data_IF_904315997705
#
_entry.id   IF_904315997705
#
_cell.length_a   1.000
_cell.length_b   1.000
_cell.length_c   1.000
_cell.angle_alpha   90.00
_cell.angle_beta   90.00
_cell.angle_gamma   90.00
#
_symmetry.space_group_name_H-M   'P 1'
#
loop_
_entity.id
_entity.type
_entity.pdbx_description
1 polymer ?
#
# COMPACT_ATOMS: atom_id res chain seq x y z
N UNK A 1 18.06 45.77 -30.45
CA UNK A 1 17.79 43.99 -30.93
C UNK A 1 18.11 44.10 -29.23
N UNK A 2 17.27 43.45 -28.94
CA UNK A 2 17.37 43.11 -27.30
C UNK A 2 17.49 41.60 -27.28
N UNK A 3 18.55 40.56 -26.88
CA UNK A 3 18.86 39.40 -26.82
C UNK A 3 17.76 38.88 -25.38
N UNK A 4 16.42 37.83 -25.68
CA UNK A 4 15.76 37.71 -24.41
C UNK A 4 16.75 36.40 -23.93
N UNK A 5 17.21 36.66 -22.23
CA UNK A 5 17.91 35.59 -22.04
C UNK A 5 16.79 34.34 -21.78
N UNK A 6 17.82 33.16 -22.58
CA UNK A 6 16.90 32.16 -22.14
C UNK A 6 16.95 31.40 -20.63
N UNK A 7 15.64 31.39 -20.16
CA UNK A 7 15.50 31.18 -18.62
C UNK A 7 15.78 29.61 -18.65
N UNK A 8 16.41 29.26 -17.63
CA UNK A 8 16.96 27.95 -17.87
C UNK A 8 15.73 27.22 -16.68
N UNK A 9 15.32 26.20 -17.01
CA UNK A 9 14.30 25.12 -16.22
C UNK A 9 14.64 25.01 -14.64
N UNK A 10 13.79 25.28 -13.51
CA UNK A 10 14.21 24.54 -12.13
C UNK A 10 14.30 23.39 -12.63
N UNK A 11 14.15 22.62 -13.00
CA UNK A 11 14.13 20.99 -13.67
C UNK A 11 14.89 20.21 -14.73
N UNK A 12 16.12 21.63 -14.78
CA UNK A 12 17.12 21.04 -16.17
C UNK A 12 18.13 19.91 -15.53
N UNK A 13 18.49 20.07 -14.23
CA UNK A 13 18.91 19.15 -13.52
C UNK A 13 18.68 17.80 -12.81
N UNK A 14 17.27 17.64 -13.14
CA UNK A 14 16.66 16.54 -12.34
C UNK A 14 17.44 15.03 -12.91
N UNK A 15 17.98 14.31 -12.10
CA UNK A 15 18.30 12.89 -12.83
C UNK A 15 16.96 12.31 -12.62
N UNK A 16 17.15 11.29 -13.70
CA UNK A 16 16.08 10.34 -14.03
C UNK A 16 16.85 9.08 -13.25
N UNK A 17 15.34 8.83 -12.08
CA UNK A 17 15.45 7.29 -11.31
C UNK A 17 15.08 6.56 -11.18
N UNK A 18 15.87 5.52 -11.74
CA UNK A 18 15.21 4.17 -12.36
C UNK A 18 13.94 3.91 -11.35
N UNK A 19 12.71 3.18 -12.07
CA UNK A 19 11.25 2.68 -11.13
C UNK A 19 11.43 1.41 -10.02
N UNK A 20 11.66 1.46 -9.16
CA UNK A 20 11.30 0.15 -8.50
C UNK A 20 11.18 -1.13 -9.04
N UNK A 21 11.60 -1.91 -8.64
CA UNK A 21 11.87 -3.09 -9.43
C UNK A 21 10.40 -4.09 -9.50
N UNK A 22 10.09 -3.69 -8.20
CA UNK A 22 8.59 -4.77 -7.97
C UNK A 22 7.40 -3.99 -8.43
N UNK A 23 7.24 -2.53 -8.68
CA UNK A 23 6.16 -2.28 -9.72
C UNK A 23 6.90 -1.91 -10.58
N UNK A 24 8.16 -2.09 -11.14
CA UNK A 24 8.19 -2.36 -12.93
C UNK A 24 7.99 -3.64 -13.43
N UNK A 25 8.06 -4.65 -12.63
CA UNK A 25 7.65 -5.88 -12.94
C UNK A 25 6.01 -5.81 -12.98
N UNK A 26 5.48 -5.13 -12.11
CA UNK A 26 3.53 -4.94 -12.93
C UNK A 26 3.45 -4.61 -13.62
N UNK A 27 4.13 -3.39 -13.83
CA UNK A 27 3.92 -2.30 -15.06
C UNK A 27 4.27 -3.01 -16.37
N UNK A 28 5.31 -3.72 -16.19
CA UNK A 28 5.56 -4.74 -17.71
C UNK A 28 4.09 -6.05 -17.62
N UNK A 29 3.93 -6.51 -16.63
CA UNK A 29 2.80 -7.12 -17.08
C UNK A 29 1.41 -6.13 -17.12
N UNK A 30 0.83 -5.25 -16.56
CA UNK A 30 0.12 -4.60 -16.99
C UNK A 30 -0.04 -3.74 -18.33
N UNK A 31 0.90 -3.92 -19.35
CA UNK A 31 1.11 -3.41 -20.46
C UNK A 31 1.49 -4.75 -21.62
N UNK A 32 1.78 -6.23 -21.03
CA UNK A 32 1.95 -6.68 -21.81
C UNK A 32 0.81 -7.28 -22.56
N UNK A 33 0.26 -7.75 -23.76
CA UNK A 33 -0.67 -8.20 -24.35
C UNK A 33 -1.16 -9.29 -24.39
N UNK A 34 -0.50 -10.14 -24.27
CA UNK A 34 -0.42 -11.63 -23.86
C UNK A 34 -1.68 -12.21 -23.25
N UNK A 35 -2.52 -12.81 -23.53
CA UNK A 35 -3.22 -13.62 -22.86
C UNK A 35 -2.88 -14.42 -21.75
N UNK A 36 -1.92 -15.26 -22.33
CA UNK A 36 -1.09 -15.93 -21.37
C UNK A 36 -0.15 -15.54 -20.48
N UNK A 37 -0.51 -13.76 -19.86
CA UNK A 37 0.77 -13.67 -19.18
C UNK A 37 0.45 -13.75 -17.36
N UNK A 38 1.24 -14.07 -16.84
CA UNK A 38 0.94 -14.27 -15.50
C UNK A 38 1.78 -13.40 -14.81
N UNK A 39 1.45 -12.87 -13.44
CA UNK A 39 1.97 -11.87 -12.45
C UNK A 39 2.87 -12.13 -11.09
N UNK A 40 3.76 -12.89 -11.38
CA UNK A 40 4.26 -13.12 -10.25
C UNK A 40 5.41 -12.48 -9.47
N UNK A 41 4.93 -11.07 -9.93
CA UNK A 41 5.89 -9.74 -9.30
C UNK A 41 5.49 -9.29 -7.88
N UNK A 42 4.49 -9.15 -7.29
CA UNK A 42 4.10 -8.67 -6.29
C UNK A 42 3.59 -9.74 -5.38
N UNK A 43 3.70 -9.27 -4.27
CA UNK A 43 2.92 -10.16 -3.33
C UNK A 43 1.65 -10.24 -2.62
N UNK A 44 0.79 -9.97 -4.09
CA UNK A 44 -0.98 -9.63 -3.59
C UNK A 44 -1.31 -11.36 -3.80
N UNK A 45 -1.86 -11.64 -2.49
CA UNK A 45 -3.01 -12.88 -2.78
C UNK A 45 -4.24 -12.40 -3.58
N UNK A 46 -4.32 -13.60 -4.46
CA UNK A 46 -5.40 -14.25 -5.41
C UNK A 46 -5.97 -15.37 -5.32
N UNK A 47 -7.47 -14.88 -5.63
CA UNK A 47 -8.18 -16.22 -5.88
C UNK A 47 -7.49 -17.30 -6.68
N UNK A 48 -8.81 -18.39 -7.19
CA UNK A 48 -8.27 -19.30 -8.05
C UNK A 48 -8.29 -18.99 -9.47
N UNK A 49 -9.35 -17.62 -9.51
CA UNK A 49 -9.24 -17.12 -11.18
C UNK A 49 -7.74 -16.00 -11.38
N UNK A 50 -7.26 -15.64 -9.95
CA UNK A 50 -6.06 -15.02 -10.41
C UNK A 50 -6.70 -13.20 -10.10
N UNK A 51 -8.00 -12.90 -9.58
CA UNK A 51 -8.60 -11.76 -9.08
C UNK A 51 -7.78 -10.96 -7.56
N UNK A 52 -8.17 -10.10 -7.27
CA UNK A 52 -8.20 -9.49 -5.51
C UNK A 52 -8.88 -10.09 -5.27
N UNK A 53 -8.56 -10.96 -4.05
CA UNK A 53 -9.14 -11.64 -2.95
C UNK A 53 -9.29 -10.89 -1.65
N UNK A 54 -10.61 -10.39 -1.39
CA UNK A 54 -10.93 -9.78 0.00
C UNK A 54 -11.31 -11.05 0.69
N UNK A 55 -10.66 -10.76 1.86
CA UNK A 55 -10.97 -11.65 3.05
C UNK A 55 -12.82 -12.11 3.23
N UNK A 56 -13.73 -13.14 3.88
CA UNK A 56 -14.92 -12.58 4.03
C UNK A 56 -14.90 -12.14 5.51
N UNK A 57 -14.54 -12.06 6.46
CA UNK A 57 -13.84 -11.22 8.08
C UNK A 57 -14.03 -9.23 7.31
N UNK A 58 -13.06 -9.34 6.48
CA UNK A 58 -12.87 -7.68 6.00
C UNK A 58 -14.52 -7.64 5.17
N UNK A 59 -15.14 -7.91 3.95
CA UNK A 59 -16.23 -7.81 3.93
C UNK A 59 -17.20 -7.47 4.81
N UNK A 60 -17.06 -8.76 5.97
CA UNK A 60 -17.75 -8.31 7.36
C UNK A 60 -17.87 -7.18 7.93
N UNK A 61 -16.18 -6.71 8.52
CA UNK A 61 -16.01 -5.89 8.97
C UNK A 61 -16.86 -4.34 8.42
N UNK A 62 -16.62 -4.23 7.07
CA UNK A 62 -16.95 -2.94 6.10
C UNK A 62 -18.44 -2.75 6.18
N UNK A 63 -18.81 -4.06 5.90
CA UNK A 63 -20.64 -3.77 6.19
C UNK A 63 -21.18 -3.47 7.44
N UNK A 64 -20.30 -3.68 8.53
CA UNK A 64 -20.58 -3.17 10.15
C UNK A 64 -20.50 -1.93 10.40
N UNK A 65 -19.19 -1.19 9.92
CA UNK A 65 -18.50 -0.05 9.73
C UNK A 65 -19.28 1.20 9.73
N UNK A 66 -20.49 0.88 8.69
CA UNK A 66 -21.27 2.07 8.31
C UNK A 66 -20.06 2.91 7.71
N UNK A 67 -20.78 4.43 8.36
CA UNK A 67 -20.21 6.07 7.81
C UNK A 67 -19.42 6.05 8.96
N UNK A 68 -18.24 6.01 9.11
CA UNK A 68 -17.26 6.49 9.98
C UNK A 68 -17.04 7.81 9.87
N UNK A 69 -16.53 8.85 11.04
CA UNK A 69 -16.26 10.21 10.77
C UNK A 69 -14.97 10.12 10.39
N UNK A 70 -14.65 11.58 9.62
CA UNK A 70 -13.51 11.44 8.80
C UNK A 70 -12.45 12.76 9.74
N UNK A 71 -12.77 12.50 10.84
CA UNK A 71 -11.70 13.65 11.98
C UNK A 71 -10.99 13.20 12.13
N UNK A 72 -9.17 13.76 12.40
CA UNK A 72 -8.88 13.25 12.90
C UNK A 72 -8.40 12.42 14.16
N UNK A 73 -6.87 11.47 13.11
CA UNK A 73 -7.22 10.67 14.36
C UNK A 73 -5.59 11.12 15.86
N UNK A 74 -5.76 10.94 16.56
CA UNK A 74 -4.02 10.74 17.24
C UNK A 74 -3.50 11.16 16.96
N UNK A 75 -1.90 11.32 17.12
CA UNK A 75 -1.18 11.08 16.39
C UNK A 75 -0.42 9.93 16.71
N UNK A 76 -0.83 8.88 17.39
CA UNK A 76 -0.61 7.30 17.75
C UNK A 76 -1.29 6.77 16.72
N UNK A 77 -2.33 7.11 16.41
CA UNK A 77 -3.36 6.37 15.62
C UNK A 77 -4.65 5.94 16.53
N UNK A 78 -5.43 5.08 16.40
CA UNK A 78 -6.78 4.72 17.00
C UNK A 78 -6.61 3.86 18.07
N UNK A 79 -7.06 3.80 19.27
CA UNK A 79 -6.25 3.01 20.36
C UNK A 79 -6.63 1.87 19.89
N UNK A 80 -7.64 1.09 20.30
CA UNK A 80 -8.44 0.34 19.97
C UNK A 80 -8.11 -1.20 18.39
N UNK A 81 -7.53 -0.10 17.44
CA UNK A 81 -6.62 -1.13 16.30
C UNK A 81 -5.08 -1.00 16.92
N UNK A 82 -4.66 -0.39 17.72
CA UNK A 82 -3.59 -0.82 18.37
C UNK A 82 -3.56 -1.90 19.19
N UNK A 83 -4.37 -1.86 20.41
CA UNK A 83 -4.59 -2.70 21.66
C UNK A 83 -4.25 -3.79 20.64
N UNK A 84 -5.72 -4.55 19.74
CA UNK A 84 -5.63 -5.68 19.17
C UNK A 84 -4.28 -5.80 18.68
N UNK A 85 -3.68 -5.06 17.25
CA UNK A 85 -2.58 -5.68 16.46
C UNK A 85 -1.58 -6.01 17.98
N UNK A 86 -1.24 -5.48 19.15
CA UNK A 86 0.03 -6.22 19.63
C UNK A 86 -0.35 -7.01 20.27
N UNK A 87 -2.00 -7.03 20.97
CA UNK A 87 -2.35 -9.01 21.14
C UNK A 87 -2.07 -9.88 19.92
N UNK A 88 -2.41 -9.03 18.55
CA UNK A 88 -2.56 -10.45 17.60
C UNK A 88 -0.63 -10.38 17.42
N UNK A 89 0.35 -9.90 17.47
CA UNK A 89 1.39 -10.35 17.40
C UNK A 89 2.42 -10.83 18.53
N UNK A 90 1.67 -10.54 19.97
CA UNK A 90 2.63 -10.83 21.15
C UNK A 90 1.56 -11.43 22.03
N UNK A 91 0.39 -11.68 21.92
CA UNK A 91 -0.60 -13.10 22.59
C UNK A 91 0.20 -14.62 22.09
N UNK A 92 0.08 -15.29 22.94
CA UNK A 92 0.14 -15.57 24.57
C UNK A 92 1.82 -15.95 25.29
N UNK A 93 2.60 -14.58 24.56
CA UNK A 93 3.95 -13.79 25.08
C UNK A 93 3.94 -14.29 26.55
N UNK A 94 5.18 -14.50 27.60
CA UNK A 94 5.04 -14.04 29.00
C UNK A 94 4.79 -12.10 29.20
N UNK A 95 5.59 -11.41 28.08
CA UNK A 95 5.76 -9.99 28.33
C UNK A 95 4.41 -9.53 27.71
N UNK A 96 3.11 -9.65 26.96
CA UNK A 96 1.89 -9.64 26.68
C UNK A 96 1.37 -9.58 27.97
N UNK A 97 1.69 -10.56 28.47
CA UNK A 97 0.57 -11.35 29.98
C UNK A 97 1.02 -11.20 31.35
N UNK A 98 2.47 -9.90 31.00
CA UNK A 98 3.05 -9.04 31.96
C UNK A 98 2.77 -7.75 31.82
N UNK A 99 1.99 -7.17 30.77
CA UNK A 99 1.74 -6.27 30.49
C UNK A 99 2.83 -5.33 30.29
N UNK A 100 4.22 -5.90 29.82
CA UNK A 100 5.19 -5.20 29.11
C UNK A 100 5.23 -4.98 28.15
#
# INVERSE_FOLDING_TARGET
MGSVKQQTSAFEQAEFIPPDAIFDVTRRYVADTDPNKVNLGQGTYRDENGQPWILPSVRLAEASLGEPGHEYLPIAGFKPFRDEAVKLVFSPTKAFAENR
#
